data_IF_163782710289
#
_entry.id   IF_163782710289
#
_cell.length_a   1.000
_cell.length_b   1.000
_cell.length_c   1.000
_cell.angle_alpha   90.00
_cell.angle_beta   90.00
_cell.angle_gamma   90.00
#
_symmetry.space_group_name_H-M   'P 1'
#
loop_
_entity.id
_entity.type
_entity.pdbx_description
1 polymer ?
#
# COMPACT_ATOMS: atom_id res chain seq x y z
N UNK A 1 38.62 -4.74 6.90
CA UNK A 1 37.50 -5.97 6.40
C UNK A 1 37.04 -5.00 5.33
N UNK A 2 37.76 -4.51 4.11
CA UNK A 2 36.85 -4.49 2.96
C UNK A 2 36.02 -5.46 2.23
N UNK A 3 34.82 -4.93 2.31
CA UNK A 3 33.67 -5.75 0.68
C UNK A 3 33.52 -4.96 -0.18
N UNK A 4 34.26 -5.23 -1.42
CA UNK A 4 34.05 -4.42 -2.64
C UNK A 4 32.92 -5.42 -3.15
N UNK A 5 31.76 -4.70 -3.91
CA UNK A 5 30.81 -5.28 -4.45
C UNK A 5 31.22 -5.48 -5.89
N UNK A 6 31.53 -6.89 -6.33
CA UNK A 6 31.05 -6.54 -8.38
C UNK A 6 29.74 -5.74 -8.31
N UNK A 7 29.92 -5.34 -9.66
CA UNK A 7 28.81 -4.70 -10.36
C UNK A 7 28.83 -5.74 -11.93
N UNK A 8 27.94 -7.35 -11.39
CA UNK A 8 28.10 -7.84 -13.10
C UNK A 8 27.10 -7.01 -14.08
N UNK A 9 27.25 -6.75 -15.17
CA UNK A 9 26.52 -6.55 -16.21
C UNK A 9 25.33 -7.49 -16.90
N UNK A 10 24.35 -6.22 -17.51
CA UNK A 10 23.82 -7.19 -18.68
C UNK A 10 22.98 -5.91 -19.47
N UNK A 11 23.33 -5.83 -20.94
CA UNK A 11 22.33 -5.79 -22.04
C UNK A 11 21.80 -4.49 -21.49
N UNK A 12 21.83 -3.55 -23.10
CA UNK A 12 21.79 -3.03 -24.42
C UNK A 12 20.50 -3.68 -24.87
N UNK A 13 19.56 -2.38 -25.19
CA UNK A 13 18.55 -2.11 -26.70
C UNK A 13 18.80 -0.55 -26.10
N UNK A 14 19.16 0.35 -27.03
CA UNK A 14 19.00 1.69 -27.88
C UNK A 14 18.43 0.96 -29.26
N UNK A 15 17.63 1.66 -30.00
CA UNK A 15 17.55 1.76 -31.44
C UNK A 15 18.16 3.14 -31.73
N UNK A 16 18.97 2.36 -33.21
CA UNK A 16 19.58 2.98 -34.91
C UNK A 16 19.32 4.54 -34.64
N UNK A 17 20.56 4.91 -34.74
CA UNK A 17 21.20 5.88 -36.09
C UNK A 17 20.20 7.18 -36.24
N UNK A 18 21.04 8.09 -35.82
CA UNK A 18 20.65 9.57 -36.86
C UNK A 18 21.95 10.14 -36.91
N UNK A 19 22.56 10.12 -38.01
CA UNK A 19 23.04 10.74 -38.80
C UNK A 19 23.13 12.25 -38.57
N UNK A 20 24.01 12.84 -37.43
CA UNK A 20 24.51 14.88 -37.76
C UNK A 20 26.10 14.73 -38.10
N UNK A 21 25.79 15.20 -39.00
CA UNK A 21 27.50 15.94 -39.69
C UNK A 21 28.07 16.58 -38.48
N UNK A 22 29.26 16.18 -38.14
CA UNK A 22 29.89 17.29 -37.31
C UNK A 22 30.48 18.43 -38.73
N UNK A 23 30.37 19.84 -38.62
CA UNK A 23 30.87 20.69 -39.29
C UNK A 23 31.53 21.78 -38.00
N UNK A 24 33.12 21.80 -37.89
CA UNK A 24 34.20 21.90 -37.49
C UNK A 24 33.82 23.85 -36.92
N UNK A 25 35.03 24.41 -36.22
CA UNK A 25 35.47 25.45 -35.90
C UNK A 25 35.00 27.06 -35.26
N UNK A 26 34.92 27.33 -34.11
CA UNK A 26 34.49 28.64 -33.34
C UNK A 26 35.60 28.38 -31.93
N UNK A 27 36.76 29.70 -32.31
CA UNK A 27 37.25 29.49 -31.18
C UNK A 27 36.65 30.82 -30.39
N UNK A 28 36.65 30.23 -28.94
CA UNK A 28 36.19 31.58 -28.02
C UNK A 28 35.86 30.61 -26.56
N UNK A 29 36.84 31.38 -25.60
CA UNK A 29 36.95 30.86 -24.03
C UNK A 29 36.09 30.87 -23.39
N UNK A 30 35.93 29.88 -22.50
CA UNK A 30 35.31 30.20 -21.32
C UNK A 30 34.88 28.43 -20.82
N UNK A 31 35.82 27.90 -19.86
CA UNK A 31 35.57 26.85 -18.68
C UNK A 31 34.39 27.19 -18.21
N UNK A 32 33.05 27.00 -18.79
CA UNK A 32 31.91 26.68 -18.25
C UNK A 32 31.84 25.38 -17.55
N UNK A 33 32.06 25.34 -16.54
CA UNK A 33 31.52 23.64 -16.07
C UNK A 33 30.11 23.85 -15.77
N UNK A 34 29.23 23.60 -16.81
CA UNK A 34 28.10 23.30 -16.26
C UNK A 34 27.73 22.34 -15.24
N UNK A 35 28.36 22.61 -14.02
CA UNK A 35 27.22 22.06 -13.04
C UNK A 35 26.13 21.31 -13.54
N UNK A 36 25.75 20.33 -13.90
CA UNK A 36 24.09 19.85 -14.28
C UNK A 36 23.74 19.42 -12.65
N UNK A 37 23.23 20.56 -11.92
CA UNK A 37 22.48 19.88 -10.87
C UNK A 37 21.42 19.00 -11.34
N UNK A 38 21.65 17.87 -10.79
CA UNK A 38 20.59 17.03 -10.98
C UNK A 38 20.05 17.19 -9.55
N UNK A 39 18.93 17.68 -10.10
CA UNK A 39 17.97 17.98 -8.68
C UNK A 39 17.14 16.31 -9.01
N UNK A 40 17.77 15.54 -7.92
CA UNK A 40 16.81 14.28 -7.56
C UNK A 40 15.58 14.63 -7.12
N UNK A 41 14.74 14.90 -7.74
CA UNK A 41 13.37 14.75 -7.20
C UNK A 41 13.07 13.96 -6.67
N UNK A 42 13.28 14.58 -5.02
CA UNK A 42 12.73 13.94 -4.26
C UNK A 42 10.90 12.87 -4.37
N UNK A 43 10.99 11.89 -4.93
CA UNK A 43 9.94 10.98 -4.76
C UNK A 43 8.96 11.50 -3.51
N UNK A 44 8.31 12.55 -3.40
CA UNK A 44 7.31 12.68 -2.15
C UNK A 44 6.71 11.06 -2.09
N UNK A 45 7.07 10.12 -0.92
CA UNK A 45 6.12 9.25 -0.47
C UNK A 45 4.95 9.29 -0.06
N UNK A 46 3.97 9.26 -0.68
CA UNK A 46 2.61 9.38 -0.28
C UNK A 46 2.18 8.10 0.45
N UNK A 47 2.74 7.17 0.57
CA UNK A 47 2.44 6.28 1.73
C UNK A 47 1.97 6.21 3.11
N UNK A 48 0.76 6.32 3.49
CA UNK A 48 0.46 5.97 4.56
C UNK A 48 -0.05 4.53 5.86
N UNK A 49 0.54 4.35 6.31
CA UNK A 49 0.24 3.23 7.22
C UNK A 49 -1.12 3.74 8.29
N UNK A 50 -2.16 2.72 8.65
CA UNK A 50 -3.37 3.60 9.19
C UNK A 50 -3.32 2.11 9.87
N UNK A 51 -3.45 2.25 11.43
CA UNK A 51 -3.38 0.89 12.55
C UNK A 51 -5.11 1.46 12.88
N UNK A 52 -5.83 0.14 13.06
CA UNK A 52 -6.73 0.66 13.78
C UNK A 52 -7.54 -0.20 14.81
N UNK A 53 -8.20 0.12 15.71
CA UNK A 53 -8.29 -0.99 16.61
C UNK A 53 -10.21 -0.61 16.79
N UNK A 54 -10.57 -1.92 16.45
CA UNK A 54 -11.92 -1.83 16.36
C UNK A 54 -12.63 -2.70 17.39
N UNK A 55 -14.12 -2.34 17.63
CA UNK A 55 -15.20 -2.92 18.73
C UNK A 55 -16.05 -3.58 18.05
N UNK A 56 -16.61 -4.80 18.49
CA UNK A 56 -17.69 -5.62 17.67
C UNK A 56 -18.76 -4.80 18.36
N UNK A 57 -19.76 -4.78 17.60
CA UNK A 57 -21.08 -4.23 18.00
C UNK A 57 -22.50 -5.27 17.88
N UNK A 58 -21.79 -6.17 17.94
CA UNK A 58 -22.28 -7.50 18.11
C UNK A 58 -21.81 -8.65 19.06
N UNK A 59 -22.39 -9.06 19.83
CA UNK A 59 -21.88 -10.06 20.66
C UNK A 59 -21.74 -11.54 19.95
N UNK A 60 -19.86 -11.77 19.95
CA UNK A 60 -19.89 -13.46 19.10
C UNK A 60 -19.19 -13.13 17.80
N UNK A 61 -19.35 -11.72 17.03
CA UNK A 61 -18.90 -11.37 15.59
C UNK A 61 -17.54 -11.51 15.66
N UNK A 62 -16.92 -12.05 14.30
CA UNK A 62 -15.95 -12.13 13.58
C UNK A 62 -15.33 -10.86 12.99
N UNK A 63 -15.05 -9.92 14.11
CA UNK A 63 -14.79 -8.44 13.86
C UNK A 63 -12.97 -8.58 14.38
N UNK A 64 -12.20 -8.19 13.29
CA UNK A 64 -11.00 -8.16 13.73
C UNK A 64 -10.56 -7.06 15.04
N UNK A 65 -9.88 -7.63 15.88
CA UNK A 65 -9.66 -6.55 17.22
C UNK A 65 -9.08 -5.03 15.85
N UNK A 66 -7.58 -5.82 15.64
CA UNK A 66 -6.77 -4.87 14.50
C UNK A 66 -6.68 -5.13 12.99
N UNK A 67 -7.09 -4.06 12.89
CA UNK A 67 -6.71 -4.25 11.03
C UNK A 67 -5.64 -3.02 10.81
N UNK A 68 -4.96 -3.12 9.89
CA UNK A 68 -3.67 -2.29 9.61
C UNK A 68 -4.00 -2.08 7.80
N UNK A 69 -3.98 -0.66 7.38
CA UNK A 69 -3.78 -0.71 5.93
C UNK A 69 -2.53 0.22 5.66
N UNK A 70 -2.12 -0.47 4.76
CA UNK A 70 -0.74 0.01 3.92
C UNK A 70 -1.22 1.03 2.80
N UNK A 71 -1.63 2.54 2.54
CA UNK A 71 -1.71 3.03 1.47
C UNK A 71 -0.67 3.10 0.49
N UNK A 72 -0.59 2.90 -0.72
CA UNK A 72 -0.03 3.29 -1.62
C UNK A 72 -0.38 4.53 -2.58
N UNK A 73 0.51 5.52 -3.24
CA UNK A 73 0.20 6.05 -4.40
C UNK A 73 -0.67 7.12 -4.11
N UNK A 74 -0.93 7.82 -3.08
CA UNK A 74 -2.13 8.48 -2.46
C UNK A 74 -3.67 7.74 -2.63
N UNK A 75 -3.68 6.70 -2.03
CA UNK A 75 -4.64 5.31 -1.67
C UNK A 75 -4.95 5.00 -3.11
N UNK A 76 -4.06 5.12 -4.35
CA UNK A 76 -4.68 3.90 -5.80
C UNK A 76 -4.50 2.59 -4.97
N UNK A 77 -3.80 2.00 -4.73
CA UNK A 77 -3.37 1.11 -4.25
C UNK A 77 -3.40 0.89 -2.38
N UNK A 78 -4.26 -0.62 -1.87
CA UNK A 78 -3.51 -0.67 -0.55
C UNK A 78 -3.73 -2.32 -0.37
N UNK A 79 -2.88 -2.11 0.57
CA UNK A 79 -2.50 -3.49 1.34
C UNK A 79 -3.10 -3.20 2.51
N UNK A 80 -4.26 -4.44 2.94
CA UNK A 80 -4.51 -4.53 4.39
C UNK A 80 -4.66 -6.03 4.56
N UNK A 81 -4.30 -5.82 6.67
CA UNK A 81 -3.83 -6.94 7.29
C UNK A 81 -4.42 -6.69 8.64
N UNK A 82 -4.91 -8.08 8.91
CA UNK A 82 -5.33 -8.84 10.28
C UNK A 82 -5.30 -9.79 10.99
N UNK A 83 -6.16 -9.94 12.12
CA UNK A 83 -5.97 -11.30 12.61
C UNK A 83 -6.25 -12.76 11.45
N UNK A 84 -7.36 -12.46 11.10
CA UNK A 84 -7.86 -13.49 10.31
C UNK A 84 -7.01 -14.02 8.75
N UNK A 85 -6.73 -12.90 7.91
CA UNK A 85 -5.80 -12.34 7.19
C UNK A 85 -4.23 -12.87 7.65
N UNK A 86 -3.56 -12.93 8.58
CA UNK A 86 -2.92 -13.28 9.05
C UNK A 86 -3.03 -15.01 9.07
N UNK A 87 -4.20 -15.49 9.58
CA UNK A 87 -3.96 -16.95 10.02
C UNK A 87 -4.62 -17.59 8.12
N UNK A 88 -5.14 -16.85 7.55
CA UNK A 88 -5.19 -16.88 5.78
C UNK A 88 -4.36 -17.15 5.25
N UNK A 89 -3.77 -16.31 4.88
CA UNK A 89 -2.83 -16.04 3.98
C UNK A 89 -1.50 -15.80 4.25
N UNK A 90 -1.48 -15.21 5.53
CA UNK A 90 0.31 -15.13 6.20
C UNK A 90 0.83 -13.81 6.19
N UNK A 91 0.11 -13.17 5.17
CA UNK A 91 0.90 -11.96 4.38
C UNK A 91 -0.56 -10.50 4.05
N UNK A 92 0.21 -9.75 4.04
CA UNK A 92 -1.05 -8.43 3.55
C UNK A 92 -1.98 -8.72 2.49
N UNK A 93 -3.22 -8.23 2.04
CA UNK A 93 -3.88 -8.74 1.04
C UNK A 93 -3.84 -7.16 0.48
N UNK A 94 -3.67 -7.21 -1.06
CA UNK A 94 -3.54 -6.42 -1.59
C UNK A 94 -5.27 -6.16 -1.91
N UNK A 95 -5.32 -5.04 -1.89
CA UNK A 95 -7.31 -4.31 -1.72
C UNK A 95 -6.96 -3.29 -2.79
N UNK A 96 -7.92 -2.36 -3.75
CA UNK A 96 -8.32 -1.33 -4.27
C UNK A 96 -9.56 -0.52 -3.52
N UNK A 97 -8.29 0.74 -3.32
CA UNK A 97 -9.74 1.29 -2.53
C UNK A 97 -10.27 2.20 -3.35
N UNK A 98 -11.76 2.33 -3.07
CA UNK A 98 -13.20 3.14 -3.89
C UNK A 98 -13.38 4.40 -3.03
N UNK A 99 -13.06 5.35 -3.38
CA UNK A 99 -13.29 6.68 -2.43
C UNK A 99 -14.94 6.66 -2.83
N UNK A 100 -15.48 7.10 -1.69
CA UNK A 100 -17.00 7.20 -1.37
C UNK A 100 -17.19 8.35 -1.06
N UNK A 101 -16.72 9.27 -0.32
CA UNK A 101 -16.42 10.59 -0.45
C UNK A 101 -14.94 11.40 -0.17
N UNK A 102 -14.67 12.04 0.18
CA UNK A 102 -14.04 13.10 0.40
C UNK A 102 -12.98 12.94 1.54
N UNK A 103 -12.04 12.11 1.62
CA UNK A 103 -11.48 11.61 2.68
C UNK A 103 -11.51 10.10 3.05
N UNK A 104 -13.06 9.55 2.13
CA UNK A 104 -13.59 8.08 2.48
C UNK A 104 -12.85 7.20 1.26
N UNK A 105 -13.03 6.00 1.92
CA UNK A 105 -12.62 5.02 1.34
C UNK A 105 -13.17 3.72 1.28
N UNK A 106 -13.59 3.22 0.86
CA UNK A 106 -14.51 1.64 0.84
C UNK A 106 -13.00 0.36 0.68
N UNK A 107 -13.02 -0.49 1.15
CA UNK A 107 -11.81 -1.36 0.33
C UNK A 107 -12.40 -3.02 0.85
N UNK A 108 -12.29 -3.86 -0.11
CA UNK A 108 -13.33 -5.41 0.53
C UNK A 108 -12.13 -6.59 -0.40
N UNK A 109 -12.52 -7.45 0.58
CA UNK A 109 -11.58 -8.31 0.27
C UNK A 109 -12.55 -9.63 0.39
N UNK A 110 -11.95 -10.97 0.25
CA UNK A 110 -12.64 -12.12 0.36
C UNK A 110 -11.49 -13.47 1.17
N UNK A 111 -11.90 -13.74 2.22
CA UNK A 111 -11.30 -14.71 2.73
C UNK A 111 -11.81 -16.34 2.67
N UNK A 112 -11.12 -17.43 2.06
CA UNK A 112 -11.41 -18.60 1.68
C UNK A 112 -10.93 -19.74 2.88
N UNK A 113 -11.57 -20.71 3.01
CA UNK A 113 -11.04 -21.32 4.22
C UNK A 113 -10.68 -21.01 5.65
N UNK A 114 -11.24 -19.91 6.38
CA UNK A 114 -11.09 -19.34 7.72
C UNK A 114 -12.05 -20.50 8.38
N UNK A 115 -10.65 -21.63 9.29
CA UNK A 115 -11.21 -22.35 10.44
C UNK A 115 -11.47 -21.71 11.20
N UNK A 116 -12.32 -21.60 11.94
CA UNK A 116 -13.40 -21.49 13.49
C UNK A 116 -13.79 -22.48 13.74
N UNK A 117 -13.21 -22.92 14.87
CA UNK A 117 -13.78 -24.19 15.91
C UNK A 117 -13.46 -25.21 14.80
N UNK A 118 -14.38 -26.18 14.39
CA UNK A 118 -14.92 -27.63 13.93
C UNK A 118 -15.16 -27.16 11.92
N UNK A 119 -15.30 -25.87 11.55
CA UNK A 119 -15.97 -25.43 10.86
C UNK A 119 -14.80 -24.34 9.60
N UNK A 120 -15.40 -24.83 8.68
CA UNK A 120 -14.15 -23.55 7.59
C UNK A 120 -15.28 -22.93 7.06
N UNK A 121 -15.13 -21.74 7.30
CA UNK A 121 -16.08 -20.48 6.41
C UNK A 121 -14.95 -19.77 5.43
N UNK A 122 -16.13 -19.10 4.34
CA UNK A 122 -15.90 -17.99 3.33
C UNK A 122 -16.67 -16.99 4.24
N UNK A 123 -15.37 -15.95 4.32
CA UNK A 123 -16.15 -14.39 4.04
C UNK A 123 -15.97 -13.63 3.38
N UNK A 124 -16.80 -12.47 3.40
CA UNK A 124 -16.30 -11.33 2.68
C UNK A 124 -16.05 -10.11 3.61
N UNK A 125 -15.31 -9.37 4.01
CA UNK A 125 -14.91 -8.26 4.54
C UNK A 125 -14.96 -7.05 3.86
N UNK A 126 -15.69 -6.21 4.75
CA UNK A 126 -15.89 -4.29 3.74
C UNK A 126 -15.20 -3.59 5.15
N UNK A 127 -13.94 -2.64 4.58
CA UNK A 127 -14.20 -1.70 5.44
C UNK A 127 -14.36 -0.29 5.00
N UNK A 128 -15.06 0.68 5.52
CA UNK A 128 -14.71 2.02 5.49
C UNK A 128 -13.86 2.98 6.50
N UNK A 129 -12.65 3.25 5.57
CA UNK A 129 -11.59 4.08 6.28
C UNK A 129 -12.36 5.78 6.30
N UNK A 130 -12.23 6.49 6.98
CA UNK A 130 -12.14 7.75 7.31
C UNK A 130 -11.07 8.13 7.48
N UNK A 131 -10.30 8.79 6.79
CA UNK A 131 -8.85 9.31 6.71
C UNK A 131 -8.68 10.79 7.56
N UNK A 132 -9.76 11.52 7.59
CA UNK A 132 -10.03 12.83 8.06
C UNK A 132 -10.44 12.94 9.52
N UNK A 133 -11.25 11.82 9.93
CA UNK A 133 -12.20 11.26 11.31
C UNK A 133 -10.72 10.14 11.92
N UNK A 134 -10.26 9.61 11.39
CA UNK A 134 -9.65 8.52 11.67
C UNK A 134 -10.54 7.40 12.01
N UNK A 135 -11.59 7.23 11.37
CA UNK A 135 -11.96 6.18 12.49
C UNK A 135 -12.45 5.05 10.86
N UNK A 136 -12.56 4.26 11.18
CA UNK A 136 -13.00 2.93 10.84
C UNK A 136 -14.80 2.07 11.36
N UNK A 137 -15.04 1.92 9.78
CA UNK A 137 -16.06 0.80 9.79
C UNK A 137 -16.25 -0.18 9.52
N UNK A 138 -16.32 -1.09 10.17
CA UNK A 138 -16.21 -2.74 9.30
C UNK A 138 -17.68 -3.44 9.49
N UNK A 139 -18.36 -4.15 7.99
CA UNK A 139 -18.62 -4.95 7.70
C UNK A 139 -18.14 -6.49 6.93
N UNK A 140 -18.44 -7.43 7.78
CA UNK A 140 -18.25 -8.93 7.54
C UNK A 140 -19.55 -10.21 7.52
N UNK A 141 -19.88 -10.90 6.40
CA UNK A 141 -20.43 -11.65 5.79
C UNK A 141 -19.74 -13.12 6.16
N UNK A 142 -20.23 -13.96 6.64
CA UNK A 142 -20.19 -15.23 6.28
C UNK A 142 -20.92 -16.08 5.55
N UNK A 143 -20.28 -16.45 4.08
CA UNK A 143 -20.72 -17.04 3.46
C UNK A 143 -21.63 -18.46 3.61
N UNK A 144 -22.79 -18.53 3.17
CA UNK A 144 -23.48 -20.00 4.30
C UNK A 144 -24.12 -19.54 4.77
N UNK A 145 -24.58 -18.01 5.86
CA UNK A 145 -24.95 -18.13 6.72
C UNK A 145 -25.57 -16.05 6.80
N UNK A 146 -26.93 -16.36 7.13
CA UNK A 146 -27.63 -14.71 6.87
C UNK A 146 -26.85 -13.66 7.74
N UNK A 147 -26.33 -13.91 8.75
CA UNK A 147 -25.70 -12.89 9.46
C UNK A 147 -24.44 -11.96 9.04
N UNK A 148 -24.68 -11.04 9.10
CA UNK A 148 -23.54 -9.98 8.92
C UNK A 148 -23.27 -9.47 10.27
N UNK A 149 -21.81 -8.95 10.30
CA UNK A 149 -21.44 -9.11 11.21
C UNK A 149 -20.86 -7.52 11.45
N UNK A 150 -20.85 -6.42 12.38
CA UNK A 150 -20.65 -4.88 12.07
C UNK A 150 -19.45 -4.54 13.37
N UNK A 151 -18.58 -3.78 13.01
CA UNK A 151 -17.86 -3.73 13.84
C UNK A 151 -17.21 -1.83 13.71
N UNK A 152 -16.68 -1.21 14.77
CA UNK A 152 -16.22 -0.38 14.26
C UNK A 152 -15.27 0.47 15.13
N UNK A 153 -14.02 1.56 14.53
CA UNK A 153 -12.54 1.46 15.54
C UNK A 153 -12.53 3.01 15.23
N UNK A 154 -11.60 3.51 15.90
CA UNK A 154 -10.43 4.40 15.91
C UNK A 154 -9.15 4.02 15.12
N UNK A 155 -8.44 4.62 14.24
CA UNK A 155 -7.28 4.70 13.50
C UNK A 155 -6.39 5.50 14.15
N UNK A 156 -4.64 5.18 13.99
CA UNK A 156 -4.18 5.74 14.14
C UNK A 156 -2.83 5.74 12.47
N UNK A 157 -2.40 7.02 12.47
CA UNK A 157 -1.52 6.86 11.15
C UNK A 157 -0.29 6.56 12.26
N UNK A 158 0.58 5.45 11.70
CA UNK A 158 1.82 5.38 12.13
C UNK A 158 2.41 6.04 10.87
N UNK A 159 4.41 6.35 11.48
CA UNK A 159 5.36 7.37 10.41
C UNK A 159 5.70 5.83 9.47
N UNK A 160 5.89 6.08 8.84
CA UNK A 160 6.92 5.23 7.89
C UNK A 160 8.20 4.86 8.79
N UNK A 161 8.36 3.61 8.17
CA UNK A 161 9.52 2.26 8.99
C UNK A 161 10.85 3.15 8.17
N UNK A 162 11.42 3.72 9.27
CA UNK A 162 13.08 4.75 8.78
C UNK A 162 12.54 6.15 8.92
N UNK A 163 12.10 6.80 9.60
CA UNK A 163 11.89 8.23 10.23
C UNK A 163 12.18 8.38 11.83
N UNK A 164 13.45 8.11 11.57
CA UNK A 164 14.09 8.44 12.82
C UNK A 164 15.43 8.93 12.74
#
# INVERSE_FOLDING_TARGET
MLWFFHAGGARFHRPCTGLYRYLRLGVGAAIGVSLGAGAAAAASDTSKTYECTLVSQAMGGMVPETVIIFSEDDFKTASVYDNYIHYAELKPIKVIPVPVSEGKYRMNWELNDIKFRTETFKTESTIYLDTKRLRIGFTGTLKGYDNEIRGSGKCALRPPKGAN
#
